data_IF_226190057858
#
_entry.id   IF_226190057858
#
_cell.length_a   1.000
_cell.length_b   1.000
_cell.length_c   1.000
_cell.angle_alpha   90.00
_cell.angle_beta   90.00
_cell.angle_gamma   90.00
#
_symmetry.space_group_name_H-M   'P 1'
#
loop_
_entity.id
_entity.type
_entity.pdbx_description
1 polymer ?
#
# COMPACT_ATOMS: atom_id res chain seq x y z
N UNK A 1 3.29 -15.97 -21.10
CA UNK A 1 4.35 -15.21 -21.52
C UNK A 1 6.01 -15.76 -21.74
N UNK A 2 7.03 -15.94 -22.06
CA UNK A 2 8.15 -15.93 -22.13
C UNK A 2 8.38 -14.61 -21.91
N UNK A 3 10.17 -14.32 -20.95
CA UNK A 3 10.65 -13.29 -20.87
C UNK A 3 11.71 -13.20 -22.40
N UNK A 4 11.70 -12.32 -22.64
CA UNK A 4 12.09 -11.23 -24.21
C UNK A 4 13.32 -10.65 -23.10
N UNK A 5 14.66 -10.94 -23.77
CA UNK A 5 15.54 -9.78 -23.75
C UNK A 5 15.60 -8.25 -23.86
N UNK A 6 14.67 -7.94 -23.55
CA UNK A 6 14.32 -6.41 -23.96
C UNK A 6 14.02 -5.63 -22.49
N UNK A 7 14.19 -4.15 -22.57
CA UNK A 7 14.14 -3.13 -20.80
C UNK A 7 13.12 -3.71 -20.46
N UNK A 8 12.55 -3.58 -19.31
CA UNK A 8 11.43 -3.42 -18.61
C UNK A 8 11.13 -1.81 -18.09
N UNK A 9 10.36 -0.95 -18.65
CA UNK A 9 9.95 0.11 -18.43
C UNK A 9 9.25 -0.08 -16.89
N UNK A 10 9.89 0.82 -16.01
CA UNK A 10 8.94 1.42 -14.68
C UNK A 10 8.02 2.71 -14.97
N UNK A 11 6.66 3.09 -14.87
CA UNK A 11 6.19 3.89 -14.92
C UNK A 11 4.96 4.02 -14.06
N UNK A 12 4.53 5.06 -13.92
CA UNK A 12 2.52 5.24 -13.42
C UNK A 12 1.94 5.05 -14.66
N UNK A 13 0.78 4.60 -14.18
CA UNK A 13 -0.67 4.47 -15.04
C UNK A 13 -0.48 5.47 -15.67
N UNK A 14 -0.40 6.74 -15.07
CA UNK A 14 -0.31 8.26 -15.79
C UNK A 14 0.20 8.79 -16.63
N UNK A 15 1.33 8.05 -16.09
CA UNK A 15 2.59 8.83 -16.52
C UNK A 15 3.28 9.37 -18.34
N UNK A 16 2.40 8.33 -19.55
CA UNK A 16 2.52 8.28 -20.61
C UNK A 16 1.49 8.68 -21.55
N UNK A 17 0.15 9.08 -20.71
CA UNK A 17 -0.95 9.38 -20.80
C UNK A 17 -2.24 9.80 -19.51
N UNK A 18 -3.20 9.84 -19.77
CA UNK A 18 -3.54 9.87 -18.56
C UNK A 18 -4.55 9.03 -17.72
N UNK A 19 -4.16 7.40 -18.45
CA UNK A 19 -4.84 6.38 -17.62
C UNK A 19 -4.33 4.68 -18.63
N UNK A 20 -4.27 3.72 -18.45
CA UNK A 20 -3.83 2.36 -18.72
C UNK A 20 -4.08 2.19 -20.15
N UNK A 21 -5.18 2.79 -20.67
CA UNK A 21 -5.34 2.94 -22.28
C UNK A 21 -4.45 3.71 -23.11
N UNK A 22 -4.29 5.14 -22.32
CA UNK A 22 -3.38 5.97 -23.10
C UNK A 22 -1.91 5.42 -23.07
N UNK A 23 -1.54 4.89 -21.72
CA UNK A 23 -0.24 4.25 -21.10
C UNK A 23 0.52 2.81 -22.55
N UNK A 24 -1.24 1.80 -23.04
CA UNK A 24 -0.70 1.04 -23.70
C UNK A 24 -0.66 1.62 -24.91
N UNK A 25 -1.74 2.58 -25.38
CA UNK A 25 -1.36 2.96 -26.73
C UNK A 25 0.35 3.98 -26.95
N UNK A 26 0.61 4.30 -26.27
CA UNK A 26 1.91 4.94 -26.46
C UNK A 26 3.20 3.85 -26.61
N UNK A 27 2.63 2.91 -25.66
CA UNK A 27 4.02 1.61 -26.12
C UNK A 27 4.08 0.64 -26.96
N UNK A 28 2.78 0.72 -27.23
CA UNK A 28 2.41 -0.16 -28.72
C UNK A 28 3.14 1.11 -29.69
N UNK A 29 3.02 2.11 -29.87
CA UNK A 29 3.07 2.88 -31.26
C UNK A 29 4.37 3.25 -31.06
N UNK A 30 5.34 3.61 -29.65
CA UNK A 30 6.82 3.82 -29.69
C UNK A 30 7.41 3.00 -29.28
N UNK A 31 7.23 2.20 -28.39
CA UNK A 31 8.33 1.28 -27.61
C UNK A 31 8.02 -0.16 -28.05
N UNK A 32 7.73 -0.64 -28.62
CA UNK A 32 7.15 -2.51 -29.04
C UNK A 32 8.32 -2.96 -29.23
N UNK A 33 9.52 -2.36 -29.58
CA UNK A 33 10.62 -2.99 -29.85
C UNK A 33 11.72 -3.06 -28.81
N UNK A 34 11.86 -2.15 -27.78
CA UNK A 34 12.55 -1.73 -26.85
C UNK A 34 11.94 -2.19 -25.69
N UNK A 35 10.41 -2.02 -25.66
CA UNK A 35 10.06 -2.23 -24.23
C UNK A 35 9.19 -3.74 -23.73
N UNK A 36 9.59 -4.54 -23.50
CA UNK A 36 9.60 -6.02 -23.06
C UNK A 36 8.34 -6.46 -22.16
N UNK A 37 8.42 -5.49 -21.04
CA UNK A 37 7.83 -5.91 -19.90
C UNK A 37 7.50 -4.45 -19.04
N UNK A 38 6.88 -4.28 -18.42
CA UNK A 38 5.66 -2.78 -17.66
C UNK A 38 5.99 -3.22 -16.46
N UNK A 39 6.94 -2.41 -15.50
CA UNK A 39 6.60 -2.51 -13.61
C UNK A 39 5.62 -1.43 -13.66
N UNK A 40 4.09 -1.25 -13.91
CA UNK A 40 3.04 -0.57 -13.35
C UNK A 40 3.13 -0.53 -11.95
N UNK A 41 3.48 1.03 -11.52
CA UNK A 41 3.81 1.21 -10.74
C UNK A 41 2.04 1.15 -9.73
N UNK A 42 2.29 1.40 -8.13
CA UNK A 42 0.84 1.32 -7.43
C UNK A 42 -1.20 2.29 -8.34
N UNK A 43 -1.42 1.15 -8.76
CA UNK A 43 -2.46 2.23 -9.67
C UNK A 43 -4.20 1.90 -8.55
N UNK A 44 -3.91 1.03 -7.29
CA UNK A 44 -5.23 0.96 -7.21
C UNK A 44 -5.63 2.32 -6.34
N UNK A 45 -6.93 2.19 -5.46
CA UNK A 45 -7.25 3.72 -5.13
C UNK A 45 -6.80 3.98 -3.44
N UNK A 46 -5.78 5.13 -3.91
CA UNK A 46 -4.73 5.42 -2.15
C UNK A 46 -5.49 7.03 -2.14
N UNK A 47 -5.02 6.98 -0.96
CA UNK A 47 -5.20 8.65 0.17
C UNK A 47 -3.75 9.64 -0.25
N UNK A 48 -2.92 9.01 -0.50
CA UNK A 48 -1.04 9.72 -0.66
C UNK A 48 -0.33 8.97 -1.13
N UNK A 49 1.00 9.16 -1.82
CA UNK A 49 2.05 9.05 -1.62
C UNK A 49 2.20 8.31 -3.03
N UNK A 50 1.11 8.87 -3.87
CA UNK A 50 0.93 8.44 -5.22
C UNK A 50 0.47 7.21 -5.54
N UNK A 51 -0.15 6.66 -5.23
CA UNK A 51 -0.60 5.04 -4.89
C UNK A 51 -0.14 4.06 -3.89
N UNK A 52 1.25 4.58 -3.19
CA UNK A 52 1.71 3.77 -2.25
C UNK A 52 0.70 4.10 -0.85
N UNK A 53 0.20 4.74 -0.44
CA UNK A 53 -0.83 4.54 0.60
C UNK A 53 -2.18 3.87 0.31
N UNK A 54 -2.28 2.78 -0.21
CA UNK A 54 -3.29 2.04 -0.66
C UNK A 54 -4.81 2.07 0.41
N UNK A 55 -5.49 2.38 -0.16
CA UNK A 55 -7.09 2.14 0.17
C UNK A 55 -7.92 0.57 0.25
N UNK A 56 -7.50 0.05 -1.06
CA UNK A 56 -7.69 -0.99 -1.04
C UNK A 56 -6.97 -1.75 -2.20
N UNK A 57 -6.96 -3.17 -2.59
CA UNK A 57 -6.30 -3.62 -3.17
C UNK A 57 -6.85 -4.70 -4.69
N UNK A 58 -7.81 -4.51 -4.22
CA UNK A 58 -8.98 -5.97 -5.13
C UNK A 58 -9.65 -4.88 -6.04
N UNK A 59 -9.77 -3.52 -6.72
CA UNK A 59 -10.07 -2.62 -7.66
C UNK A 59 -8.76 -1.91 -8.20
N UNK A 60 -8.58 -1.60 -9.74
CA UNK A 60 -8.11 -0.10 -10.32
C UNK A 60 -8.36 0.86 -9.98
N UNK A 61 -7.79 2.09 -9.62
CA UNK A 61 -8.43 3.60 -9.50
C UNK A 61 -8.94 3.51 -10.86
N UNK A 62 -10.96 4.02 -10.45
CA UNK A 62 -11.08 4.24 -11.88
C UNK A 62 -11.02 5.19 -12.73
N UNK A 63 -9.62 6.44 -12.13
CA UNK A 63 -9.28 7.53 -13.04
C UNK A 63 -8.42 6.86 -14.07
N UNK A 64 -7.74 5.87 -13.70
CA UNK A 64 -7.09 5.04 -14.14
C UNK A 64 -7.30 3.74 -15.20
N UNK A 65 -8.36 3.24 -15.02
CA UNK A 65 -8.83 2.78 -15.60
C UNK A 65 -9.60 0.82 -14.82
N UNK A 66 -9.25 -0.27 -15.93
CA UNK A 66 -10.03 -1.48 -15.07
C UNK A 66 -9.04 -2.96 -15.47
N UNK A 67 -9.31 -3.77 -14.64
CA UNK A 67 -8.28 -5.09 -14.59
C UNK A 67 -8.27 -5.48 -16.05
N UNK A 68 -8.98 -5.26 -16.89
CA UNK A 68 -9.11 -5.26 -18.27
C UNK A 68 -8.32 -4.99 -19.07
N UNK A 69 -7.94 -3.84 -18.77
CA UNK A 69 -6.85 -2.92 -19.22
C UNK A 69 -5.72 -2.99 -18.86
N UNK A 70 -5.27 -3.51 -17.74
CA UNK A 70 -4.05 -4.27 -17.08
C UNK A 70 -4.13 -5.24 -17.91
N UNK A 71 -4.76 -5.95 -18.14
CA UNK A 71 -4.94 -7.56 -19.22
C UNK A 71 -4.93 -7.36 -20.12
N UNK A 72 -4.97 -6.23 -20.97
CA UNK A 72 -4.42 -6.05 -21.98
C UNK A 72 -3.23 -5.49 -22.41
N UNK A 73 -2.19 -4.82 -21.39
CA UNK A 73 -0.98 -4.52 -21.45
C UNK A 73 -0.24 -5.68 -21.34
N UNK A 74 -0.52 -6.50 -20.33
CA UNK A 74 -0.29 -8.04 -20.03
C UNK A 74 -0.56 -8.91 -21.17
N UNK A 75 -1.26 -9.24 -22.28
CA UNK A 75 -1.29 -10.12 -23.57
C UNK A 75 -0.21 -9.73 -24.27
N UNK A 76 0.48 -8.35 -24.31
CA UNK A 76 1.42 -8.53 -25.50
C UNK A 76 2.50 -7.90 -24.33
N UNK A 77 2.63 -7.64 -22.74
CA UNK A 77 4.29 -7.20 -22.37
C UNK A 77 3.96 -8.01 -20.96
N UNK A 78 5.13 -8.17 -20.72
CA UNK A 78 5.61 -9.08 -19.26
C UNK A 78 5.07 -7.83 -18.02
N UNK A 79 4.31 -8.43 -17.16
CA UNK A 79 3.72 -7.11 -15.77
C UNK A 79 4.67 -7.78 -14.60
N UNK A 80 5.06 -5.96 -14.18
CA UNK A 80 5.67 -6.78 -12.90
C UNK A 80 4.65 -5.17 -12.28
N UNK A 81 4.42 -5.81 -10.59
CA UNK A 81 3.22 -5.00 -9.56
C UNK A 81 4.00 -4.95 -8.24
N UNK A 82 4.06 -3.93 -7.46
CA UNK A 82 4.47 -4.17 -6.34
C UNK A 82 3.39 -4.47 -5.91
N UNK A 83 3.73 -5.11 -4.41
CA UNK A 83 2.89 -5.77 -3.40
C UNK A 83 3.22 -5.09 -1.95
N UNK A 84 2.60 -4.42 -1.81
CA UNK A 84 2.76 -3.73 -0.54
C UNK A 84 1.67 -4.52 0.51
N UNK A 85 2.44 -5.52 1.51
CA UNK A 85 2.21 -5.91 2.35
C UNK A 85 2.20 -5.19 3.32
N UNK A 86 3.29 -4.04 3.73
CA UNK A 86 3.46 -3.78 5.11
C UNK A 86 2.70 -2.84 5.30
N UNK A 87 1.74 -1.96 4.83
CA UNK A 87 1.24 -0.89 5.29
C UNK A 87 -0.23 -0.35 4.13
N UNK A 88 -1.41 0.15 4.66
CA UNK A 88 -2.46 0.46 4.02
C UNK A 88 -2.63 2.23 4.67
N UNK A 89 -3.47 2.51 3.73
CA UNK A 89 -3.90 3.77 4.12
C UNK A 89 -4.64 4.02 5.65
N UNK A 90 -4.80 5.03 6.10
CA UNK A 90 -5.26 5.26 7.03
C UNK A 90 -6.80 5.80 6.76
N UNK A 91 -7.23 5.71 5.43
CA UNK A 91 -8.10 5.95 4.75
C UNK A 91 -8.87 4.79 4.50
N UNK A 92 -8.69 3.58 4.82
CA UNK A 92 -8.91 2.10 3.47
C UNK A 92 -10.17 2.09 4.88
N UNK A 93 -11.14 1.56 4.25
CA UNK A 93 -12.66 0.48 4.80
C UNK A 93 -11.81 -0.19 6.23
N UNK A 94 -11.03 -0.56 6.12
CA UNK A 94 -10.37 -1.70 7.10
C UNK A 94 -9.82 -0.89 8.21
N UNK A 95 -8.68 0.05 8.21
CA UNK A 95 -8.35 0.83 9.35
C UNK A 95 -9.80 1.75 9.93
N UNK A 96 -10.91 2.25 9.27
CA UNK A 96 -12.34 2.77 9.80
C UNK A 96 -12.95 2.08 10.31
N UNK A 97 -13.21 0.96 9.99
CA UNK A 97 -13.78 -0.43 10.68
C UNK A 97 -13.68 -0.67 12.11
N UNK A 98 -12.04 -0.94 12.11
CA UNK A 98 -10.96 -0.36 13.30
C UNK A 98 -11.12 0.54 14.02
N UNK A 99 -11.15 1.62 13.49
CA UNK A 99 -11.07 3.24 14.58
C UNK A 99 -13.25 2.65 15.39
N UNK A 100 -14.00 2.49 14.25
CA UNK A 100 -15.46 2.57 14.61
C UNK A 100 -15.61 1.53 15.96
N UNK A 101 -15.20 0.02 15.66
CA UNK A 101 -15.10 -1.26 16.62
C UNK A 101 -14.08 -1.35 17.59
N UNK A 102 -12.68 -1.35 17.67
CA UNK A 102 -11.32 -1.26 18.16
C UNK A 102 -11.64 -2.61 18.16
N UNK A 103 -11.78 -3.64 19.86
CA UNK A 103 -11.37 -5.12 20.09
C UNK A 103 -12.39 -5.41 19.62
N UNK A 104 -13.87 -4.67 19.44
CA UNK A 104 -14.91 -5.65 19.00
C UNK A 104 -14.79 -5.57 17.30
N UNK A 105 -13.90 -5.04 16.08
CA UNK A 105 -13.77 -5.49 14.76
C UNK A 105 -12.93 -6.73 14.73
N UNK A 106 -13.57 -7.20 13.42
CA UNK A 106 -12.70 -8.46 12.81
C UNK A 106 -11.47 -8.31 12.55
N UNK A 107 -11.16 -7.29 12.62
CA UNK A 107 -9.64 -6.22 12.58
C UNK A 107 -8.82 -5.89 13.28
N UNK A 108 -9.15 -6.36 14.55
CA UNK A 108 -8.41 -5.52 16.14
C UNK A 108 -6.84 -6.45 15.78
N UNK A 109 -6.98 -6.98 15.79
CA UNK A 109 -5.58 -7.54 15.04
C UNK A 109 -4.53 -7.63 13.60
N UNK A 110 -5.43 -6.58 13.04
CA UNK A 110 -4.91 -6.61 11.35
C UNK A 110 -4.15 -5.43 11.27
N UNK A 111 -4.00 -4.48 12.38
CA UNK A 111 -3.16 -3.37 12.81
C UNK A 111 -1.50 -3.78 13.76
N UNK A 112 -0.49 -3.36 13.51
CA UNK A 112 -0.02 -3.06 14.73
C UNK A 112 0.14 -2.14 15.40
N UNK A 113 -0.55 -2.72 16.60
CA UNK A 113 -0.96 -1.67 17.94
C UNK A 113 0.59 -1.28 18.49
N UNK A 114 0.60 -0.32 18.75
CA UNK A 114 2.22 0.26 19.69
C UNK A 114 2.02 -0.41 21.21
N UNK A 115 1.50 -0.42 21.72
CA UNK A 115 1.24 -0.85 23.01
C UNK A 115 1.69 -2.37 23.05
N UNK A 116 0.73 -3.10 22.25
CA UNK A 116 0.96 -5.11 21.96
C UNK A 116 2.34 -5.56 21.61
N UNK A 117 3.41 -4.48 20.81
CA UNK A 117 4.42 -4.51 20.10
C UNK A 117 5.61 -4.56 21.17
N UNK A 118 5.15 -3.20 22.51
CA UNK A 118 6.31 -3.34 23.30
C UNK A 118 5.79 -4.00 24.75
N UNK A 119 4.65 -4.90 24.60
CA UNK A 119 4.32 -5.46 25.95
C UNK A 119 4.98 -6.28 26.83
N UNK A 120 6.17 -6.96 26.39
CA UNK A 120 7.68 -7.33 27.36
C UNK A 120 8.17 -6.14 27.97
N UNK A 121 7.80 -5.25 27.20
CA UNK A 121 8.78 -3.66 28.03
C UNK A 121 7.87 -2.96 28.82
N UNK A 122 6.64 -3.44 29.17
CA UNK A 122 5.91 -2.45 29.58
C UNK A 122 4.63 -1.77 28.84
N UNK A 123 4.51 -2.36 27.84
CA UNK A 123 4.03 -1.47 26.74
C UNK A 123 3.94 0.14 26.43
N UNK A 124 4.89 0.34 26.81
CA UNK A 124 5.89 1.78 26.26
C UNK A 124 7.31 1.55 26.61
N UNK A 125 8.10 2.14 25.03
CA UNK A 125 9.20 2.09 25.18
C UNK A 125 9.75 3.65 25.82
N UNK A 126 11.24 3.60 26.22
CA UNK A 126 11.91 4.82 26.12
C UNK A 126 12.03 5.52 25.20
N UNK A 127 12.46 6.78 25.75
CA UNK A 127 12.83 7.78 24.33
C UNK A 127 13.76 7.13 23.44
N UNK A 128 14.80 6.94 24.27
CA UNK A 128 16.09 6.01 23.91
C UNK A 128 15.83 5.02 22.70
N UNK A 129 14.92 3.88 23.25
CA UNK A 129 13.98 2.95 22.27
C UNK A 129 13.91 3.22 20.86
N UNK A 130 13.03 4.28 21.02
CA UNK A 130 12.38 4.84 20.13
C UNK A 130 12.97 5.74 19.47
N UNK A 131 14.14 6.29 19.80
CA UNK A 131 15.36 6.92 19.09
C UNK A 131 16.12 5.88 18.56
N UNK A 132 16.62 4.67 18.54
CA UNK A 132 17.01 3.95 18.33
C UNK A 132 16.59 2.97 17.09
N UNK A 133 15.50 2.91 16.84
CA UNK A 133 14.57 2.63 15.84
C UNK A 133 14.84 3.40 14.27
N UNK A 134 15.31 2.66 13.46
CA UNK A 134 15.52 3.31 12.02
C UNK A 134 14.27 4.04 11.54
N UNK A 135 14.13 5.23 11.46
CA UNK A 135 13.00 6.31 11.14
C UNK A 135 13.66 6.61 9.38
N UNK A 136 12.77 6.17 8.52
CA UNK A 136 12.37 6.41 7.38
C UNK A 136 12.31 8.02 7.29
N UNK A 137 11.67 8.67 8.20
CA UNK A 137 11.39 10.26 8.42
C UNK A 137 11.33 10.80 9.40
N UNK A 138 12.46 11.82 9.60
CA UNK A 138 12.50 12.44 11.16
C UNK A 138 11.59 12.48 12.23
N UNK A 139 10.80 11.54 12.24
CA UNK A 139 9.28 11.85 13.23
C UNK A 139 9.17 10.70 13.84
N UNK A 140 8.49 10.36 14.68
CA UNK A 140 8.05 9.02 15.68
C UNK A 140 6.95 8.17 14.23
N UNK A 141 7.61 6.97 14.57
CA UNK A 141 7.31 5.58 13.88
C UNK A 141 5.75 5.21 13.92
N UNK A 142 5.13 5.87 14.73
CA UNK A 142 3.61 5.99 15.24
C UNK A 142 3.04 7.18 15.20
N UNK A 143 1.16 6.77 15.29
CA UNK A 143 -0.27 7.93 14.77
C UNK A 143 -1.14 7.46 16.18
N UNK A 144 -1.28 8.47 16.42
CA UNK A 144 -2.78 8.07 17.48
C UNK A 144 -4.04 7.56 16.69
N UNK A 145 -4.76 6.81 17.00
CA UNK A 145 -5.65 6.28 16.51
C UNK A 145 -7.02 6.45 17.50
N UNK A 146 -7.80 7.30 17.12
CA UNK A 146 -8.91 8.25 17.76
C UNK A 146 -10.34 7.31 18.02
N UNK A 147 -10.46 6.06 18.71
CA UNK A 147 -11.94 5.53 18.14
C UNK A 147 -13.30 5.96 18.66
N UNK A 148 -14.32 5.51 18.05
CA UNK A 148 -15.55 5.86 18.24
C UNK A 148 -15.81 5.80 20.26
N UNK A 149 -15.15 5.16 20.74
CA UNK A 149 -15.49 4.87 22.17
C UNK A 149 -14.76 6.48 22.99
N UNK A 150 -14.49 6.95 22.38
CA UNK A 150 -14.01 8.17 23.04
C UNK A 150 -12.10 7.98 23.41
N UNK A 151 -11.68 6.94 23.38
CA UNK A 151 -10.44 6.64 23.78
C UNK A 151 -9.45 6.88 22.46
N UNK A 152 -8.30 6.61 22.93
CA UNK A 152 -6.88 6.81 21.94
C UNK A 152 -5.92 5.82 21.94
N UNK A 153 -5.55 5.16 20.87
CA UNK A 153 -4.09 4.46 21.08
C UNK A 153 -3.27 4.64 19.73
N UNK A 154 -2.09 4.42 20.32
CA UNK A 154 -0.95 4.41 19.24
C UNK A 154 -0.54 3.04 18.20
N UNK A 155 -1.04 3.70 16.84
CA UNK A 155 -0.37 2.51 15.88
C UNK A 155 0.81 2.72 15.25
N UNK A 156 1.22 1.71 14.57
CA UNK A 156 2.84 1.89 14.26
C UNK A 156 2.08 2.50 12.60
N UNK A 157 2.64 3.33 11.97
CA UNK A 157 3.41 3.34 10.74
C UNK A 157 4.84 4.33 10.29
N UNK A 158 5.12 3.42 10.18
CA UNK A 158 7.11 3.01 9.40
C UNK A 158 7.24 4.21 8.46
N UNK A 159 5.96 4.37 7.38
CA UNK A 159 6.36 4.64 5.98
C UNK A 159 6.18 6.40 6.09
N UNK A 160 4.71 6.48 6.24
CA UNK A 160 4.20 7.74 6.29
C UNK A 160 2.88 7.72 7.37
N UNK A 161 2.68 8.76 7.42
CA UNK A 161 1.38 9.11 8.77
C UNK A 161 -0.31 8.76 8.31
N UNK A 162 -0.10 8.55 6.82
CA UNK A 162 -1.27 8.26 6.14
C UNK A 162 -1.31 6.32 5.64
N UNK A 163 0.24 6.19 6.55
CA UNK A 163 0.24 4.00 6.18
C UNK A 163 0.48 3.63 6.85
N UNK A 164 -0.67 2.84 7.67
CA UNK A 164 -0.64 2.34 8.66
C UNK A 164 -0.14 1.03 8.59
N UNK A 165 0.72 0.74 9.24
CA UNK A 165 1.57 -0.85 9.56
C UNK A 165 0.47 -1.70 9.42
N UNK A 166 0.58 -2.86 8.83
CA UNK A 166 -0.28 -4.13 8.64
C UNK A 166 0.75 -5.10 9.50
N UNK A 167 -0.09 -5.92 10.82
CA UNK A 167 0.54 -7.04 11.25
C UNK A 167 0.43 -8.40 10.26
N UNK A 168 1.34 -8.47 9.71
CA UNK A 168 1.56 -9.78 9.10
C UNK A 168 1.44 -11.15 10.22
N UNK A 169 1.52 -10.79 11.08
CA UNK A 169 1.02 -12.42 11.89
C UNK A 169 -0.37 -12.58 12.25
N UNK A 170 -1.53 -11.68 11.73
CA UNK A 170 -2.68 -12.04 11.68
C UNK A 170 -3.16 -12.74 10.61
N UNK A 171 -4.14 -13.67 10.81
CA UNK A 171 -4.32 -14.55 9.73
C UNK A 171 -5.86 -14.09 9.08
N UNK A 172 -6.47 -12.95 9.26
CA UNK A 172 -6.85 -11.81 8.37
C UNK A 172 -6.13 -11.17 7.44
N UNK A 173 -5.14 -10.47 8.31
CA UNK A 173 -3.99 -9.67 7.14
C UNK A 173 -3.33 -10.78 5.98
N UNK A 174 -2.96 -12.22 6.51
CA UNK A 174 -2.92 -13.00 5.38
C UNK A 174 -3.82 -13.23 4.40
N UNK A 175 -5.01 -13.42 4.57
CA UNK A 175 -6.04 -13.14 3.29
C UNK A 175 -6.42 -12.07 2.48
N UNK A 176 -6.05 -11.06 2.78
CA UNK A 176 -6.02 -10.08 1.92
C UNK A 176 -5.71 -10.20 0.69
#
# INVERSE_FOLDING_TARGET
MKLSNKCMLITYADSLGKNLTDLKTVLDRHFDKAVGGVHILPFSPSSADRGFAPMRYDIVDPDFGDWADVKAIGDVRYLMFDFMINHISRQSPYFQDFLAKKDDSELADFFIRYKDFWAAEGGFPTDEQVDAIYKRKPRAPYVDAEFADGTTEKVWCTFGEEQIDINVKSERAKRL
#
